data_IF_600745700072
#
_entry.id   IF_600745700072
#
_cell.length_a   1.000
_cell.length_b   1.000
_cell.length_c   1.000
_cell.angle_alpha   90.00
_cell.angle_beta   90.00
_cell.angle_gamma   90.00
#
_symmetry.space_group_name_H-M   'P 1'
#
loop_
_entity.id
_entity.type
_entity.pdbx_description
1 polymer ?
#
# COMPACT_ATOMS: atom_id res chain seq x y z
N UNK A 1 24.49 10.36 13.53
CA UNK A 1 23.88 9.25 12.33
C UNK A 1 25.40 9.15 11.65
N UNK A 2 25.40 10.10 10.65
CA UNK A 2 26.25 10.22 9.61
C UNK A 2 27.78 10.18 9.88
N UNK A 3 28.40 11.02 11.01
CA UNK A 3 29.50 11.09 11.55
C UNK A 3 30.28 9.85 12.29
N UNK A 4 28.82 8.92 12.60
CA UNK A 4 29.37 7.44 13.22
C UNK A 4 29.61 6.29 12.60
N UNK A 5 28.10 6.14 11.80
CA UNK A 5 27.96 5.07 10.92
C UNK A 5 28.32 5.24 9.57
N UNK A 6 28.18 6.48 8.98
CA UNK A 6 29.07 7.17 7.35
C UNK A 6 27.97 7.44 6.84
N UNK A 7 28.35 7.29 5.26
CA UNK A 7 27.57 8.09 4.26
C UNK A 7 26.28 7.26 3.79
N UNK A 8 26.44 6.05 3.31
CA UNK A 8 25.49 5.16 2.65
C UNK A 8 24.67 4.43 3.98
N UNK A 9 24.75 4.37 5.16
CA UNK A 9 24.00 4.60 6.22
C UNK A 9 22.79 5.38 6.15
N UNK A 10 23.44 6.61 6.52
CA UNK A 10 22.83 8.33 6.70
C UNK A 10 21.82 8.26 5.77
N UNK A 11 22.02 7.99 4.08
CA UNK A 11 21.63 8.48 3.21
C UNK A 11 20.10 7.41 3.23
N UNK A 12 20.36 6.42 3.83
CA UNK A 12 19.11 4.86 3.89
C UNK A 12 18.04 5.51 4.62
N UNK A 13 18.36 6.21 5.94
CA UNK A 13 17.67 6.89 7.20
C UNK A 13 17.23 8.00 6.69
N UNK A 14 17.63 8.91 6.46
CA UNK A 14 17.18 10.11 5.04
C UNK A 14 15.88 9.82 4.11
N UNK A 15 16.25 8.90 3.37
CA UNK A 15 15.51 7.85 2.22
C UNK A 15 13.84 7.69 3.32
N UNK A 16 14.41 6.50 4.37
CA UNK A 16 13.39 5.99 5.29
C UNK A 16 12.34 7.45 5.92
N UNK A 17 13.32 7.98 6.40
CA UNK A 17 12.44 8.94 7.31
C UNK A 17 11.67 10.10 6.23
N UNK A 18 12.23 10.08 4.59
CA UNK A 18 11.26 11.00 3.84
C UNK A 18 10.23 10.46 3.22
N UNK A 19 10.50 9.08 3.16
CA UNK A 19 9.53 8.20 2.30
C UNK A 19 8.35 7.98 3.60
N UNK A 20 8.79 7.69 4.81
CA UNK A 20 7.64 7.81 5.63
C UNK A 20 6.61 9.37 6.44
N UNK A 21 7.34 9.91 6.30
CA UNK A 21 6.64 11.37 5.45
C UNK A 21 5.52 11.53 4.99
N UNK A 22 5.74 11.64 3.71
CA UNK A 22 5.21 11.50 2.43
C UNK A 22 4.08 10.20 2.44
N UNK A 23 4.26 9.19 2.95
CA UNK A 23 3.53 8.07 2.95
C UNK A 23 2.01 8.88 3.71
N UNK A 24 2.34 8.77 5.11
CA UNK A 24 1.43 9.59 5.93
C UNK A 24 0.64 10.60 4.98
N UNK A 25 0.86 11.43 4.29
CA UNK A 25 0.11 12.29 3.30
C UNK A 25 -0.82 11.07 2.64
N UNK A 26 -0.15 10.22 1.80
CA UNK A 26 -0.72 9.47 0.85
C UNK A 26 -1.99 8.46 2.11
N UNK A 27 -1.75 8.21 2.81
CA UNK A 27 -2.83 7.44 4.15
C UNK A 27 -3.95 7.99 4.71
N UNK A 28 -3.41 9.35 4.34
CA UNK A 28 -5.31 10.38 4.44
C UNK A 28 -6.11 10.26 4.03
N UNK A 29 -6.23 10.07 2.95
CA UNK A 29 -7.17 9.25 1.35
C UNK A 29 -7.61 8.31 1.84
N UNK A 30 -6.55 7.29 2.72
CA UNK A 30 -7.02 6.24 2.32
C UNK A 30 -7.36 5.81 3.46
N UNK A 31 -7.95 6.30 4.64
CA UNK A 31 -8.14 6.14 5.61
C UNK A 31 -9.39 6.91 5.46
N UNK A 32 -9.53 8.00 5.20
CA UNK A 32 -10.90 8.64 4.68
C UNK A 32 -12.08 7.55 3.67
N UNK A 33 -11.76 7.09 2.76
CA UNK A 33 -12.33 6.10 2.31
C UNK A 33 -12.50 4.45 2.62
N UNK A 34 -11.71 4.21 3.73
CA UNK A 34 -11.98 2.64 4.61
C UNK A 34 -13.03 3.24 5.57
N UNK A 35 -12.64 4.48 6.51
CA UNK A 35 -13.89 5.28 7.44
C UNK A 35 -15.68 5.25 6.13
N UNK A 36 -15.64 5.87 5.21
CA UNK A 36 -16.39 5.67 4.48
C UNK A 36 -17.59 4.82 4.08
N UNK A 37 -16.42 3.58 3.80
CA UNK A 37 -16.70 1.93 3.51
C UNK A 37 -17.52 1.29 5.07
N UNK A 38 -17.03 1.57 5.63
CA UNK A 38 -17.54 1.11 7.33
C UNK A 38 -18.68 1.98 7.52
N UNK A 39 -18.80 3.19 7.69
CA UNK A 39 -20.02 3.71 8.07
C UNK A 39 -21.23 3.04 6.80
N UNK A 40 -20.99 2.76 5.32
CA UNK A 40 -21.81 2.39 4.61
C UNK A 40 -21.80 0.78 5.02
N UNK A 41 -21.47 0.36 5.38
CA UNK A 41 -21.54 -1.32 5.40
C UNK A 41 -23.17 -2.13 5.60
N UNK A 42 -23.40 -1.36 6.15
CA UNK A 42 -25.01 -1.68 6.13
C UNK A 42 -26.26 -1.59 4.78
N UNK A 43 -25.69 -0.76 4.18
CA UNK A 43 -26.46 0.54 3.02
C UNK A 43 -27.09 -0.41 1.81
N UNK A 44 -25.91 -1.50 1.43
CA UNK A 44 -26.20 -2.04 0.03
C UNK A 44 -26.82 -2.67 -0.44
N UNK A 45 -27.78 -2.79 -1.35
CA UNK A 45 -28.11 -3.94 -1.95
C UNK A 45 -28.09 -5.08 -2.26
N UNK A 46 -26.73 -5.36 -2.55
CA UNK A 46 -26.10 -6.44 -3.26
C UNK A 46 -26.03 -7.69 -1.73
N UNK A 47 -25.20 -6.88 -0.57
CA UNK A 47 -25.02 -6.83 0.47
C UNK A 47 -26.33 -7.83 1.23
N UNK A 48 -27.97 -7.03 1.09
CA UNK A 48 -28.98 -7.27 1.73
C UNK A 48 -29.61 -8.89 0.89
N UNK A 49 -29.49 -8.24 -0.44
CA UNK A 49 -29.70 -9.86 -1.47
C UNK A 49 -29.24 -11.11 -0.83
N UNK A 50 -27.56 -10.91 -0.68
CA UNK A 50 -27.25 -12.11 -0.26
C UNK A 50 -27.69 -12.52 1.57
N UNK A 51 -27.52 -11.45 2.28
CA UNK A 51 -28.11 -11.83 3.57
C UNK A 51 -29.30 -12.46 3.63
N UNK A 52 -30.35 -11.84 2.92
CA UNK A 52 -32.08 -12.48 3.15
C UNK A 52 -31.99 -14.04 2.46
N UNK A 53 -30.88 -14.27 1.00
CA UNK A 53 -31.06 -15.25 0.46
C UNK A 53 -30.83 -16.69 1.37
N UNK A 54 -31.43 -16.81 2.20
CA UNK A 54 -32.12 -18.23 3.34
C UNK A 54 -32.27 -19.47 2.20
N UNK A 55 -32.88 -19.33 1.34
CA UNK A 55 -33.31 -20.49 -0.11
C UNK A 55 -32.57 -20.86 -0.77
N UNK A 56 -31.61 -20.09 -1.32
CA UNK A 56 -31.06 -20.05 -2.63
C UNK A 56 -29.51 -21.46 -2.09
N UNK A 57 -29.31 -22.28 -2.29
CA UNK A 57 -28.52 -23.18 -2.47
C UNK A 57 -27.58 -23.54 -3.31
N UNK A 58 -26.19 -23.10 -3.39
CA UNK A 58 -25.07 -23.02 -3.60
C UNK A 58 -24.11 -24.34 -3.72
N UNK A 59 -23.92 -24.77 -5.44
CA UNK A 59 -22.99 -25.98 -5.57
C UNK A 59 -21.90 -26.16 -4.75
N UNK A 60 -21.39 -27.58 -4.35
CA UNK A 60 -20.40 -27.73 -3.48
C UNK A 60 -18.70 -27.13 -4.87
N UNK A 61 -18.06 -26.71 -4.04
CA UNK A 61 -16.86 -26.05 -4.24
C UNK A 61 -16.08 -27.33 -5.13
N UNK A 62 -16.40 -28.79 -5.11
CA UNK A 62 -15.56 -29.56 -4.83
C UNK A 62 -16.12 -30.76 -5.61
N UNK A 63 -15.32 -31.90 -5.90
CA UNK A 63 -16.00 -32.84 -7.41
C UNK A 63 -16.69 -34.29 -6.11
N UNK A 64 -15.49 -34.09 -5.13
CA UNK A 64 -15.97 -35.42 -4.07
C UNK A 64 -15.97 -35.51 -2.52
N UNK A 65 -17.07 -35.31 -2.10
CA UNK A 65 -17.59 -35.26 -0.73
C UNK A 65 -17.41 -33.96 0.07
N UNK A 66 -17.71 -33.10 -0.96
CA UNK A 66 -18.11 -31.31 -0.54
C UNK A 66 -19.92 -31.41 -0.07
N UNK A 67 -19.94 -30.60 1.29
CA UNK A 67 -21.48 -30.60 1.28
C UNK A 67 -22.11 -29.04 0.52
N UNK A 68 -23.38 -29.41 0.25
CA UNK A 68 -23.96 -27.78 -0.12
C UNK A 68 -24.10 -26.93 0.76
N UNK A 69 -23.79 -25.43 0.77
CA UNK A 69 -23.82 -24.35 1.41
C UNK A 69 -24.67 -23.28 1.02
N UNK A 70 -25.30 -22.73 2.06
CA UNK A 70 -26.34 -21.42 2.14
C UNK A 70 -25.76 -20.59 1.66
N UNK A 71 -26.21 -19.38 0.48
CA UNK A 71 -25.75 -18.26 0.05
C UNK A 71 -25.21 -17.30 1.45
N UNK A 72 -26.48 -17.26 1.98
CA UNK A 72 -26.42 -15.95 3.03
C UNK A 72 -25.58 -16.65 4.39
N UNK A 73 -24.58 -17.53 4.13
CA UNK A 73 -23.38 -18.33 4.88
C UNK A 73 -22.68 -17.16 4.77
N UNK A 74 -22.35 -16.45 3.33
CA UNK A 74 -21.30 -15.44 2.91
C UNK A 74 -21.90 -14.32 3.13
N UNK A 75 -23.01 -14.19 3.60
CA UNK A 75 -22.80 -12.26 4.11
C UNK A 75 -22.47 -11.87 4.83
N UNK A 76 -21.11 -11.99 5.35
CA UNK A 76 -20.43 -11.18 6.28
C UNK A 76 -19.01 -11.15 5.56
N UNK A 77 -18.69 -11.91 4.41
CA UNK A 77 -17.60 -11.98 3.16
C UNK A 77 -18.09 -10.54 2.03
N UNK A 78 -19.39 -10.85 2.31
CA UNK A 78 -20.15 -10.23 0.60
C UNK A 78 -19.97 -8.87 1.30
N UNK A 79 -20.45 -8.28 2.95
CA UNK A 79 -20.35 -7.27 3.41
C UNK A 79 -18.98 -6.37 3.32
N UNK A 80 -17.53 -7.65 3.49
CA UNK A 80 -16.48 -6.96 3.87
C UNK A 80 -15.97 -6.49 2.21
N UNK A 81 -16.46 -7.42 1.62
CA UNK A 81 -15.78 -6.61 0.14
C UNK A 81 -16.43 -5.58 -0.71
N UNK A 82 -18.07 -5.32 -0.33
CA UNK A 82 -18.10 -4.28 -0.76
C UNK A 82 -17.54 -2.74 0.13
N UNK A 83 -17.09 -3.10 1.35
CA UNK A 83 -15.85 -2.15 1.66
C UNK A 83 -14.75 -1.95 0.99
N UNK A 84 -14.14 -2.89 0.51
CA UNK A 84 -13.12 -2.87 -0.03
C UNK A 84 -13.33 -2.65 -1.84
N UNK A 85 -14.11 -2.85 -2.19
CA UNK A 85 -14.78 -2.61 -3.62
C UNK A 85 -15.69 -1.74 -3.85
N UNK A 86 -15.32 -0.66 -3.17
CA UNK A 86 -16.16 0.85 -3.34
C UNK A 86 -16.45 1.28 -4.60
N UNK A 87 -16.79 2.33 -5.37
CA UNK A 87 -16.35 2.82 -6.04
C UNK A 87 -15.24 3.92 -6.24
N UNK A 88 -15.34 4.01 -4.57
CA UNK A 88 -13.96 5.14 -4.30
C UNK A 88 -12.42 4.69 -3.93
N UNK A 89 -12.36 3.50 -3.91
CA UNK A 89 -11.36 2.71 -4.22
C UNK A 89 -10.67 2.44 -5.54
N UNK A 90 -11.33 3.05 -6.71
CA UNK A 90 -10.89 2.95 -7.85
C UNK A 90 -9.78 4.31 -8.33
N UNK A 91 -10.85 5.31 -7.39
CA UNK A 91 -10.18 6.54 -7.41
C UNK A 91 -8.98 6.46 -6.80
N UNK A 92 -9.07 5.98 -5.58
CA UNK A 92 -7.80 5.89 -5.09
C UNK A 92 -6.46 5.17 -5.51
N UNK A 93 -6.96 4.07 -6.71
CA UNK A 93 -5.92 3.81 -7.33
C UNK A 93 -4.95 3.93 -8.25
N UNK A 94 -6.18 5.20 -8.60
CA UNK A 94 -5.09 6.44 -9.38
C UNK A 94 -4.28 7.69 -9.00
N UNK A 95 -4.81 7.50 -8.00
CA UNK A 95 -4.14 8.75 -6.82
C UNK A 95 -3.20 8.05 -6.59
N UNK A 96 -2.71 6.47 -6.43
CA UNK A 96 -1.65 5.81 -5.68
C UNK A 96 -0.42 6.18 -7.11
N UNK A 97 -1.31 5.50 -8.58
CA UNK A 97 -0.27 5.38 -9.25
C UNK A 97 0.60 6.75 -8.87
N UNK A 98 -0.36 7.93 -9.71
CA UNK A 98 0.06 9.28 -9.74
C UNK A 98 1.53 9.50 -8.69
N UNK A 99 0.48 9.49 -7.10
CA UNK A 99 1.84 9.47 -6.47
C UNK A 99 2.59 8.82 -6.20
N UNK A 100 2.80 7.48 -6.87
CA UNK A 100 4.03 6.93 -6.86
C UNK A 100 5.28 7.41 -7.36
N UNK A 101 4.62 8.06 -8.96
CA UNK A 101 5.50 8.69 -9.93
C UNK A 101 6.07 9.99 -9.21
N UNK A 102 4.95 10.70 -8.44
CA UNK A 102 5.76 12.09 -8.06
C UNK A 102 6.75 11.74 -6.80
N UNK A 103 6.37 10.55 -5.84
CA UNK A 103 7.19 10.67 -4.50
C UNK A 103 8.61 10.10 -5.13
N UNK A 104 8.80 9.65 -5.89
CA UNK A 104 10.39 9.13 -6.77
C UNK A 104 10.97 10.44 -8.05
N UNK A 105 10.11 11.34 -8.25
CA UNK A 105 10.78 12.02 -8.96
C UNK A 105 11.11 13.39 -7.46
N UNK A 106 10.38 13.49 -6.57
CA UNK A 106 10.54 14.72 -5.87
C UNK A 106 11.75 13.86 -4.84
N UNK A 107 11.77 12.42 -4.51
CA UNK A 107 13.03 12.05 -3.82
C UNK A 107 14.59 12.02 -4.75
N UNK A 108 14.65 12.12 -5.56
CA UNK A 108 15.65 12.05 -6.99
C UNK A 108 16.01 13.63 -6.67
N UNK A 109 15.08 14.80 -6.50
CA UNK A 109 15.46 15.95 -6.43
C UNK A 109 16.26 16.42 -4.78
N UNK A 110 15.56 15.56 -3.97
CA UNK A 110 15.31 15.63 -2.61
C UNK A 110 17.09 14.85 -2.11
N UNK A 111 17.28 13.95 -2.71
CA UNK A 111 18.75 13.06 -3.08
C UNK A 111 19.81 14.00 -3.04
N UNK A 112 19.52 14.83 -4.48
CA UNK A 112 20.95 15.81 -4.92
C UNK A 112 20.90 16.88 -4.17
N UNK A 113 19.96 17.40 -3.39
CA UNK A 113 19.87 18.49 -2.47
C UNK A 113 20.87 17.77 -1.10
N UNK A 114 20.59 16.36 -0.39
CA UNK A 114 21.50 16.61 0.43
C UNK A 114 22.57 15.90 0.04
N UNK A 115 23.04 15.38 -0.78
CA UNK A 115 24.67 14.99 -1.56
C UNK A 115 25.56 15.86 -1.30
N UNK A 116 24.82 17.11 -2.78
CA UNK A 116 25.43 18.39 -2.73
C UNK A 116 25.55 19.15 -1.49
N UNK A 117 24.89 19.65 -0.28
CA UNK A 117 24.81 19.51 0.96
C UNK A 117 25.87 19.27 1.77
N UNK A 118 25.72 17.48 1.57
CA UNK A 118 27.14 16.69 2.66
C UNK A 118 28.60 16.82 1.73
N UNK A 119 28.63 17.44 0.86
CA UNK A 119 29.63 17.24 -0.07
C UNK A 119 30.13 16.04 -0.92
N UNK A 120 29.27 15.16 -0.97
CA UNK A 120 29.51 13.84 -1.73
C UNK A 120 29.65 13.31 -2.49
N UNK A 121 29.77 14.88 -3.74
CA UNK A 121 29.78 14.63 -5.13
C UNK A 121 31.01 13.84 -5.96
N UNK A 122 32.05 13.35 -4.73
CA UNK A 122 33.24 12.78 -4.94
C UNK A 122 32.83 11.16 -4.50
N UNK A 123 31.97 10.99 -4.02
CA UNK A 123 31.96 9.41 -3.67
C UNK A 123 31.90 8.41 -4.85
N UNK A 124 32.35 7.86 -5.36
CA UNK A 124 32.18 6.46 -6.28
C UNK A 124 32.15 5.25 -5.33
N UNK A 125 30.82 5.27 -5.49
CA UNK A 125 30.59 3.67 -5.13
C UNK A 125 31.55 2.51 -5.94
N UNK A 126 31.92 2.67 -6.84
CA UNK A 126 32.26 1.83 -7.63
C UNK A 126 33.59 1.84 -7.27
N UNK A 127 34.71 3.25 -6.71
CA UNK A 127 35.72 2.68 -6.43
C UNK A 127 35.58 2.10 -5.28
N UNK A 128 35.11 3.14 -4.29
CA UNK A 128 34.70 2.01 -2.44
C UNK A 128 34.84 0.56 -2.91
N UNK A 129 33.94 0.35 -3.82
CA UNK A 129 33.52 -1.62 -4.11
C UNK A 129 34.96 -2.68 -4.41
N UNK A 130 35.69 -1.87 -5.41
CA UNK A 130 36.80 -2.10 -5.90
C UNK A 130 38.04 -1.90 -5.14
N UNK A 131 38.25 -1.31 -4.00
CA UNK A 131 39.06 -0.73 -2.99
C UNK A 131 38.59 -2.13 -2.13
N UNK A 132 37.60 -2.13 -1.82
CA UNK A 132 37.23 -3.25 -0.76
C UNK A 132 37.91 -4.69 -1.23
N UNK A 133 37.71 -4.91 -2.79
CA UNK A 133 37.67 -6.20 -3.16
C UNK A 133 39.36 -6.35 -3.18
N UNK A 134 40.30 -5.34 -2.93
CA UNK A 134 41.41 -5.49 -2.87
C UNK A 134 42.00 -5.64 -1.52
N UNK A 135 41.43 -5.85 -1.11
CA UNK A 135 41.71 -6.37 0.98
C UNK A 135 41.37 -7.82 1.00
#
# INVERSE_FOLDING_TARGET
IRTYFGEKIALYYAWLGWYTCVLLIAAVPGCILFIYGFISFSSSQISKEICEANTTIMCPLCDQKCPFWILSDTCTYAKITHVVDNEGTVLFAMFMTVWATVFLEVWKRHRAKIVSRWNMCLWDEEEEELALELI
#
